data_IF_938798109221
#
_entry.id   IF_938798109221
#
_cell.length_a   1.000
_cell.length_b   1.000
_cell.length_c   1.000
_cell.angle_alpha   90.00
_cell.angle_beta   90.00
_cell.angle_gamma   90.00
#
_symmetry.space_group_name_H-M   'P 1'
#
loop_
_entity.id
_entity.type
_entity.pdbx_description
1 polymer ?
#
# COMPACT_ATOMS: atom_id res chain seq x y z
N UNK A 1 -15.16 28.21 51.33
CA UNK A 1 -15.16 28.36 52.85
C UNK A 1 -16.93 28.43 53.32
N UNK A 2 -17.49 27.81 54.16
CA UNK A 2 -17.63 26.41 54.45
C UNK A 2 -18.99 25.85 54.16
N UNK A 3 -18.73 24.30 54.53
CA UNK A 3 -19.16 23.11 55.12
C UNK A 3 -20.75 23.28 55.19
N UNK A 4 -21.46 21.93 55.24
CA UNK A 4 -21.82 20.69 56.06
C UNK A 4 -22.46 20.03 55.26
N UNK A 5 -21.87 18.79 55.06
CA UNK A 5 -21.62 17.50 55.63
C UNK A 5 -22.41 17.41 56.98
N UNK A 6 -23.40 16.04 57.40
CA UNK A 6 -23.91 15.61 57.97
C UNK A 6 -24.02 14.02 57.58
N UNK A 7 -23.02 12.87 58.41
CA UNK A 7 -22.99 11.76 58.26
C UNK A 7 -23.68 10.96 59.63
N UNK A 8 -23.72 9.81 59.34
CA UNK A 8 -23.91 8.77 60.81
C UNK A 8 -25.11 7.92 60.71
N UNK A 9 -25.26 6.71 61.37
CA UNK A 9 -24.17 5.49 61.60
C UNK A 9 -25.21 4.36 60.61
N UNK A 10 -23.84 3.51 60.26
CA UNK A 10 -24.03 1.69 61.52
C UNK A 10 -25.42 0.92 61.70
N UNK A 11 -25.00 -0.03 60.51
CA UNK A 11 -24.97 -1.29 61.74
C UNK A 11 -24.38 -2.33 60.55
N UNK A 12 -23.05 -2.93 61.00
CA UNK A 12 -22.61 -4.66 60.99
C UNK A 12 -22.86 -5.56 61.47
N UNK A 13 -22.73 -6.69 61.06
CA UNK A 13 -22.89 -7.75 61.31
C UNK A 13 -21.90 -8.69 60.11
N UNK A 14 -21.17 -9.82 61.22
CA UNK A 14 -20.02 -9.95 60.92
C UNK A 14 -19.96 -11.57 59.73
N UNK A 15 -19.44 -12.13 59.36
CA UNK A 15 -18.56 -13.14 59.02
C UNK A 15 -19.26 -14.39 59.35
N UNK A 16 -19.34 -15.23 58.50
CA UNK A 16 -18.98 -17.32 58.63
C UNK A 16 -18.42 -17.35 57.52
N UNK A 17 -16.83 -18.12 57.92
CA UNK A 17 -16.21 -19.12 56.43
C UNK A 17 -16.67 -20.12 57.13
N UNK A 18 -17.12 -20.77 55.43
CA UNK A 18 -16.77 -22.72 55.50
C UNK A 18 -16.17 -23.06 54.17
N UNK A 19 -14.72 -23.04 54.32
CA UNK A 19 -14.08 -23.84 53.58
C UNK A 19 -15.00 -25.38 53.46
N UNK A 20 -15.62 -25.87 51.76
CA UNK A 20 -15.15 -27.36 51.93
C UNK A 20 -14.41 -27.24 50.34
N UNK A 21 -13.70 -28.62 50.43
CA UNK A 21 -13.22 -28.54 49.20
C UNK A 21 -14.13 -29.87 48.10
N UNK A 22 -14.23 -29.21 46.75
CA UNK A 22 -14.55 -29.82 45.56
C UNK A 22 -13.53 -29.44 44.46
N UNK A 23 -12.91 -30.33 43.99
CA UNK A 23 -11.77 -30.06 42.72
C UNK A 23 -12.48 -30.73 41.72
N UNK A 24 -11.75 -29.82 40.30
CA UNK A 24 -12.45 -30.08 38.94
C UNK A 24 -14.02 -29.90 38.28
N UNK A 25 -13.77 -29.13 37.54
CA UNK A 25 -13.38 -28.84 36.24
C UNK A 25 -13.51 -27.57 35.47
N UNK A 26 -12.82 -26.68 35.04
CA UNK A 26 -12.90 -25.08 34.90
C UNK A 26 -11.86 -24.67 34.17
N UNK A 27 -11.21 -24.65 33.09
CA UNK A 27 -10.29 -24.62 32.26
C UNK A 27 -9.74 -25.19 31.23
N UNK A 28 -10.49 -24.77 30.36
CA UNK A 28 -10.39 -24.85 28.94
C UNK A 28 -11.16 -23.82 28.11
N UNK A 29 -11.01 -23.14 28.35
CA UNK A 29 -11.78 -21.57 27.12
C UNK A 29 -11.01 -20.67 27.40
N UNK A 30 -9.68 -20.29 26.96
CA UNK A 30 -8.84 -19.30 26.43
C UNK A 30 -7.90 -19.87 25.34
N UNK A 31 -7.78 -20.28 24.26
CA UNK A 31 -6.95 -20.46 23.51
C UNK A 31 -7.30 -19.60 22.35
N UNK A 32 -7.29 -18.10 22.13
CA UNK A 32 -7.67 -17.34 20.87
C UNK A 32 -7.06 -16.06 21.49
N UNK A 33 -5.51 -16.33 21.94
CA UNK A 33 -4.62 -15.09 22.18
C UNK A 33 -3.60 -16.14 21.62
N UNK A 34 -3.32 -16.19 20.28
CA UNK A 34 -2.13 -16.04 19.81
C UNK A 34 -2.16 -14.47 19.17
N UNK A 35 -2.03 -13.58 19.62
CA UNK A 35 -1.70 -12.01 18.91
C UNK A 35 -0.21 -12.47 18.01
N UNK A 36 -0.59 -12.29 16.77
CA UNK A 36 0.64 -11.90 15.83
C UNK A 36 1.48 -11.13 16.24
N UNK A 37 2.75 -12.32 16.45
CA UNK A 37 4.15 -11.34 16.99
C UNK A 37 4.41 -10.22 15.81
N UNK A 38 3.99 -8.80 16.22
CA UNK A 38 5.33 -7.63 15.63
C UNK A 38 5.25 -7.42 13.75
N UNK A 39 4.18 -7.92 13.30
CA UNK A 39 4.32 -7.00 12.01
C UNK A 39 2.95 -5.81 12.55
N UNK A 40 4.00 -4.88 12.56
CA UNK A 40 3.49 -3.56 12.71
C UNK A 40 2.60 -2.94 11.68
N UNK A 41 1.42 -2.71 11.25
CA UNK A 41 0.73 -2.39 10.62
C UNK A 41 1.55 -1.49 9.13
N UNK A 42 2.94 -1.04 9.56
CA UNK A 42 3.66 -0.56 8.60
C UNK A 42 4.45 -1.04 7.64
N UNK A 43 4.41 -2.72 7.57
CA UNK A 43 4.64 -3.73 6.52
C UNK A 43 3.85 -3.92 5.47
N UNK A 44 2.61 -3.44 5.97
CA UNK A 44 1.21 -4.52 5.35
C UNK A 44 1.04 -4.56 3.86
N UNK A 45 1.24 -3.35 3.23
CA UNK A 45 0.75 -2.99 1.77
C UNK A 45 2.27 -3.42 0.95
N UNK A 46 3.48 -3.24 1.40
CA UNK A 46 4.82 -3.04 0.46
C UNK A 46 4.80 -1.59 -0.06
N UNK A 47 3.70 -1.24 -0.35
CA UNK A 47 4.38 0.45 -1.19
C UNK A 47 4.40 1.60 -0.03
N UNK A 48 4.66 0.96 1.06
CA UNK A 48 4.74 2.93 2.03
C UNK A 48 6.09 3.31 2.25
N UNK A 49 7.00 3.65 0.92
CA UNK A 49 7.97 4.20 1.72
C UNK A 49 8.56 4.85 0.20
N UNK A 50 7.97 5.50 -0.31
CA UNK A 50 8.22 6.33 -1.95
C UNK A 50 9.47 7.24 -1.20
N UNK A 51 10.57 7.51 -1.46
CA UNK A 51 11.68 8.37 -1.30
C UNK A 51 11.47 9.48 -2.42
N UNK A 52 11.37 10.58 -2.31
CA UNK A 52 11.61 11.84 -3.27
C UNK A 52 13.04 11.82 -3.72
N UNK A 53 13.33 11.64 -4.70
CA UNK A 53 14.26 11.92 -5.53
C UNK A 53 15.24 13.02 -5.49
N UNK A 54 15.86 13.40 -4.60
CA UNK A 54 16.88 15.10 -4.59
C UNK A 54 16.74 15.40 -5.70
N UNK A 55 16.22 16.60 -5.83
CA UNK A 55 16.22 17.58 -6.95
C UNK A 55 18.17 18.12 -7.16
N UNK A 56 18.51 17.54 -8.63
CA UNK A 56 19.75 17.88 -8.96
C UNK A 56 20.14 19.59 -8.18
N UNK A 57 21.20 20.09 -6.84
CA UNK A 57 21.60 20.79 -7.09
C UNK A 57 22.51 21.26 -7.85
N UNK A 58 21.82 22.36 -8.63
CA UNK A 58 23.08 23.14 -9.92
C UNK A 58 22.63 24.74 -8.76
N UNK A 59 23.96 25.11 -8.37
CA UNK A 59 23.88 26.13 -7.52
C UNK A 59 23.13 27.50 -8.39
N UNK A 60 23.76 27.67 -9.93
CA UNK A 60 23.83 28.77 -10.66
C UNK A 60 21.96 28.83 -11.12
N UNK A 61 21.49 27.34 -10.83
CA UNK A 61 19.76 26.98 -11.42
C UNK A 61 18.77 27.94 -10.75
N UNK A 62 18.67 28.32 -9.53
CA UNK A 62 18.10 29.03 -8.60
C UNK A 62 17.60 30.25 -8.67
N UNK A 63 18.98 31.09 -9.33
CA UNK A 63 18.91 32.01 -9.46
C UNK A 63 18.07 32.59 -10.93
N UNK A 64 18.31 31.77 -11.76
CA UNK A 64 18.28 31.81 -13.39
C UNK A 64 16.54 31.88 -13.39
N UNK A 65 16.13 30.35 -12.00
CA UNK A 65 14.46 30.11 -11.97
C UNK A 65 13.74 31.59 -11.14
N UNK A 66 14.52 32.26 -10.52
CA UNK A 66 13.70 33.38 -9.86
C UNK A 66 13.71 34.66 -10.64
N UNK A 67 15.50 35.46 -11.32
CA UNK A 67 15.04 36.03 -12.60
C UNK A 67 13.81 35.61 -13.34
N UNK A 68 13.42 34.50 -14.08
CA UNK A 68 12.47 34.45 -14.44
C UNK A 68 11.43 34.14 -14.50
N UNK A 69 10.85 33.89 -13.23
CA UNK A 69 9.83 34.25 -12.32
C UNK A 69 9.74 35.51 -12.28
N UNK A 70 10.40 36.57 -11.75
CA UNK A 70 10.09 37.95 -12.11
C UNK A 70 9.83 38.47 -12.92
N UNK A 71 10.60 38.15 -14.30
CA UNK A 71 10.34 38.84 -15.62
C UNK A 71 9.32 37.83 -16.21
N UNK A 72 8.30 36.73 -15.84
CA UNK A 72 7.32 36.53 -16.09
C UNK A 72 5.89 37.23 -15.56
N UNK A 73 6.76 37.44 -14.05
CA UNK A 73 5.19 38.15 -13.35
C UNK A 73 5.41 39.33 -14.17
N UNK A 74 6.47 40.58 -14.48
CA UNK A 74 6.45 41.59 -15.43
C UNK A 74 5.36 41.54 -16.48
N UNK A 75 5.73 40.55 -17.13
CA UNK A 75 5.21 40.50 -18.26
C UNK A 75 3.42 40.20 -18.68
N UNK A 76 3.07 39.15 -17.69
CA UNK A 76 1.77 38.73 -16.81
C UNK A 76 1.02 40.12 -16.75
N UNK A 77 1.64 40.96 -16.02
CA UNK A 77 0.68 42.00 -15.69
C UNK A 77 0.74 43.27 -16.52
N UNK A 78 1.74 43.37 -17.73
CA UNK A 78 1.53 44.25 -18.87
C UNK A 78 1.14 43.65 -20.18
N UNK A 79 0.50 42.76 -20.41
CA UNK A 79 0.10 41.85 -21.54
C UNK A 79 -1.08 41.76 -21.06
N UNK A 80 -1.96 41.89 -22.39
CA UNK A 80 -3.47 41.13 -22.58
C UNK A 80 -3.53 40.44 -23.47
N UNK A 81 -4.73 39.37 -23.10
CA UNK A 81 -5.27 38.80 -24.42
C UNK A 81 -4.82 37.27 -24.40
N UNK A 82 -4.67 36.31 -24.99
CA UNK A 82 -4.25 34.84 -25.41
C UNK A 82 -2.96 34.31 -24.76
N UNK A 83 -1.88 35.47 -25.25
CA UNK A 83 -0.67 35.43 -24.53
C UNK A 83 -0.55 35.34 -23.31
N UNK A 84 -1.04 36.07 -22.37
CA UNK A 84 -1.01 35.91 -20.81
C UNK A 84 -1.25 34.14 -20.54
N UNK A 85 -1.80 33.72 -20.96
CA UNK A 85 -2.32 32.10 -20.67
C UNK A 85 -1.17 31.54 -20.86
N UNK A 86 -0.74 31.64 -21.96
CA UNK A 86 0.65 30.77 -22.03
C UNK A 86 1.65 31.37 -20.85
N UNK A 87 2.16 32.07 -20.86
CA UNK A 87 2.84 33.30 -19.93
C UNK A 87 2.36 32.71 -18.12
N UNK A 88 1.24 32.43 -17.98
CA UNK A 88 0.53 32.01 -16.64
C UNK A 88 1.48 30.15 -16.69
N UNK A 89 1.05 29.50 -17.71
CA UNK A 89 1.10 28.10 -17.81
C UNK A 89 2.45 27.92 -17.55
N UNK A 90 4.11 29.18 -18.38
CA UNK A 90 4.91 29.38 -17.82
C UNK A 90 5.38 29.60 -16.16
N UNK A 91 4.46 30.35 -15.90
CA UNK A 91 4.62 31.01 -14.27
C UNK A 91 4.68 29.50 -13.48
N UNK A 92 3.33 28.66 -14.06
CA UNK A 92 3.11 27.90 -12.94
C UNK A 92 4.53 26.92 -13.01
N UNK A 93 4.84 26.71 -14.11
CA UNK A 93 6.08 25.74 -13.98
C UNK A 93 7.01 26.06 -13.61
N UNK A 94 7.71 27.32 -13.51
CA UNK A 94 8.91 28.13 -12.57
C UNK A 94 8.27 27.62 -11.58
N UNK A 95 7.09 28.34 -10.99
CA UNK A 95 6.64 27.94 -9.17
C UNK A 95 6.71 26.53 -8.73
N UNK A 96 6.46 25.99 -9.52
CA UNK A 96 6.75 24.48 -9.27
C UNK A 96 8.39 23.88 -8.92
N UNK A 97 9.26 24.44 -10.05
CA UNK A 97 10.61 24.40 -10.19
C UNK A 97 11.03 24.84 -8.90
N UNK A 98 10.75 26.44 -8.54
CA UNK A 98 10.89 27.45 -7.23
C UNK A 98 10.58 26.30 -6.00
N UNK A 99 9.69 26.00 -5.78
CA UNK A 99 9.34 24.96 -4.75
C UNK A 99 10.40 23.88 -4.88
N UNK A 100 10.22 23.44 -5.30
CA UNK A 100 11.08 22.29 -5.60
C UNK A 100 12.65 22.36 -5.20
N UNK A 101 13.35 23.48 -5.43
CA UNK A 101 14.84 23.84 -5.18
C UNK A 101 14.22 24.09 -3.74
N UNK A 102 13.67 25.17 -2.99
CA UNK A 102 13.53 25.75 -1.96
C UNK A 102 12.89 24.45 -0.70
N UNK A 103 12.49 23.23 -1.06
CA UNK A 103 12.30 22.08 -0.19
C UNK A 103 14.19 21.21 -0.48
N UNK A 104 14.23 20.95 -1.49
CA UNK A 104 15.33 19.95 -1.41
C UNK A 104 16.71 20.43 -1.22
N UNK A 105 16.80 21.99 -1.57
CA UNK A 105 18.72 22.13 -1.48
C UNK A 105 18.33 23.51 -0.32
N UNK A 106 17.32 23.68 -0.01
CA UNK A 106 17.39 25.24 1.09
C UNK A 106 16.77 24.76 2.67
N UNK A 107 16.26 24.01 2.36
CA UNK A 107 15.19 22.69 3.68
C UNK A 107 14.21 24.13 3.95
N UNK A 108 13.90 25.02 3.14
CA UNK A 108 12.88 26.38 3.26
C UNK A 108 11.33 26.04 2.92
N UNK A 109 10.95 24.33 3.86
CA UNK A 109 9.93 24.30 3.88
C UNK A 109 8.12 25.46 3.24
N UNK A 110 8.66 26.03 4.20
CA UNK A 110 7.79 27.54 4.35
C UNK A 110 7.29 28.21 2.84
N UNK A 111 8.56 28.82 2.33
CA UNK A 111 9.15 29.01 0.82
C UNK A 111 8.40 28.07 0.07
N UNK A 112 8.48 27.13 -0.34
CA UNK A 112 8.40 25.53 -1.20
C UNK A 112 6.98 25.49 -0.96
N UNK A 113 6.29 25.45 0.17
CA UNK A 113 4.80 25.51 0.09
C UNK A 113 3.81 26.65 -0.49
N UNK A 114 4.85 27.97 -0.22
CA UNK A 114 4.18 28.85 -1.33
C UNK A 114 4.34 28.77 -2.54
N UNK A 115 5.22 28.52 -3.23
CA UNK A 115 5.61 28.68 -4.67
C UNK A 115 4.75 27.00 -5.48
N UNK A 116 4.33 26.46 -4.41
CA UNK A 116 3.39 25.34 -4.92
C UNK A 116 2.18 25.98 -4.81
N UNK A 117 1.72 26.50 -3.85
CA UNK A 117 0.59 26.98 -3.89
C UNK A 117 0.29 27.75 -5.44
N UNK A 118 1.36 28.88 -5.24
CA UNK A 118 1.12 29.95 -6.50
C UNK A 118 1.44 28.97 -7.59
N UNK A 119 1.84 28.35 -8.04
CA UNK A 119 2.31 27.02 -8.90
C UNK A 119 0.49 26.63 -9.14
N UNK A 120 -0.56 26.71 -8.53
CA UNK A 120 -1.53 26.35 -8.96
C UNK A 120 -2.60 26.69 -9.08
N UNK A 121 -2.49 28.56 -8.48
CA UNK A 121 -3.54 29.28 -7.86
C UNK A 121 -2.78 29.91 -9.49
N UNK A 122 -1.95 30.23 -10.09
CA UNK A 122 -1.55 31.18 -11.01
C UNK A 122 -2.47 30.86 -12.82
N UNK A 123 -3.00 29.31 -12.77
CA UNK A 123 -3.45 28.59 -13.70
C UNK A 123 -5.05 28.22 -13.04
N UNK A 124 -5.29 28.67 -12.15
CA UNK A 124 -6.37 28.10 -11.65
C UNK A 124 -7.80 28.32 -13.17
N UNK A 125 -8.93 27.80 -12.74
CA UNK A 125 -10.19 27.54 -14.14
C UNK A 125 -9.00 26.81 -15.27
N UNK A 126 -7.69 26.58 -15.31
CA UNK A 126 -7.27 25.84 -16.41
C UNK A 126 -6.33 24.90 -15.67
N UNK A 127 -6.88 24.24 -14.59
CA UNK A 127 -5.84 23.21 -14.49
C UNK A 127 -5.66 22.10 -15.29
N UNK A 128 -6.74 21.70 -16.00
CA UNK A 128 -7.12 20.39 -16.66
C UNK A 128 -5.95 20.96 -17.85
N UNK A 129 -5.67 21.94 -18.58
CA UNK A 129 -4.88 21.97 -19.72
C UNK A 129 -3.83 21.32 -19.90
N UNK A 130 -2.68 20.88 -20.73
CA UNK A 130 -1.69 20.10 -21.27
C UNK A 130 -0.57 20.91 -20.75
N UNK A 131 -0.47 22.16 -20.74
CA UNK A 131 0.85 22.89 -20.53
C UNK A 131 0.33 22.98 -18.52
N UNK A 132 -0.82 22.69 -18.45
CA UNK A 132 -0.57 23.38 -16.58
C UNK A 132 -1.06 21.57 -15.56
N UNK A 133 -1.41 20.58 -16.21
CA UNK A 133 -2.08 19.62 -15.60
C UNK A 133 -0.83 18.76 -14.73
N UNK A 134 0.39 18.94 -15.45
CA UNK A 134 1.79 18.31 -14.68
C UNK A 134 2.20 19.33 -13.68
N UNK A 135 2.21 20.58 -13.69
CA UNK A 135 2.57 21.30 -13.11
C UNK A 135 1.61 21.41 -11.80
N UNK A 136 0.27 21.24 -11.88
CA UNK A 136 -0.69 21.41 -10.69
C UNK A 136 -0.73 20.08 -9.92
N UNK A 137 -0.38 18.77 -10.52
CA UNK A 137 -0.45 17.65 -10.27
C UNK A 137 0.52 17.69 -9.43
N UNK A 138 1.91 17.58 -10.08
CA UNK A 138 2.95 17.68 -9.02
C UNK A 138 2.62 18.46 -7.70
N UNK A 139 2.99 20.00 -8.01
CA UNK A 139 2.64 20.76 -6.59
C UNK A 139 1.83 20.29 -5.68
N UNK A 140 0.73 19.55 -5.99
CA UNK A 140 -0.57 19.04 -4.92
C UNK A 140 0.21 18.15 -4.22
N UNK A 141 1.29 17.11 -4.90
CA UNK A 141 1.72 15.95 -4.66
C UNK A 141 2.54 16.24 -3.34
N UNK A 142 3.48 17.54 -3.68
CA UNK A 142 4.67 18.40 -3.20
C UNK A 142 4.20 18.54 -1.96
N UNK A 143 2.98 19.55 -1.41
CA UNK A 143 2.20 19.89 -0.48
C UNK A 143 1.56 18.37 0.05
N UNK A 144 1.16 17.48 -0.39
CA UNK A 144 0.81 16.83 0.17
C UNK A 144 2.04 15.74 1.38
N UNK A 145 3.04 15.69 0.30
CA UNK A 145 3.95 15.11 0.84
C UNK A 145 4.62 15.80 1.81
N UNK A 146 4.66 17.31 2.23
CA UNK A 146 4.80 18.47 3.28
C UNK A 146 4.60 17.69 4.12
N UNK A 147 2.49 17.86 3.81
CA UNK A 147 2.04 17.55 5.18
C UNK A 147 2.07 16.14 5.38
N UNK A 148 2.65 15.34 4.97
CA UNK A 148 2.81 13.41 5.43
C UNK A 148 4.10 13.80 6.70
N UNK A 149 5.26 14.58 5.50
CA UNK A 149 6.58 14.31 6.48
C UNK A 149 6.86 15.33 7.52
N UNK A 150 6.65 16.54 7.40
CA UNK A 150 6.98 17.96 8.10
C UNK A 150 5.92 17.86 9.43
N UNK A 151 4.86 18.05 8.71
CA UNK A 151 3.87 18.21 9.76
C UNK A 151 2.96 17.20 10.53
N UNK A 152 3.08 15.78 9.92
CA UNK A 152 2.25 14.77 10.42
C UNK A 152 0.26 15.20 10.01
N UNK A 153 0.31 15.98 9.11
CA UNK A 153 -1.24 16.80 9.10
C UNK A 153 -1.65 15.33 8.20
N UNK A 154 -2.23 14.18 7.76
CA UNK A 154 -2.69 13.32 7.27
C UNK A 154 -4.23 14.09 6.55
N UNK A 155 -4.77 14.66 7.23
CA UNK A 155 -6.08 15.37 6.66
C UNK A 155 -6.25 16.49 5.80
N UNK A 156 -4.86 17.61 6.15
CA UNK A 156 -4.72 18.58 4.96
C UNK A 156 -4.31 17.51 3.54
N UNK A 157 -3.17 16.67 4.01
CA UNK A 157 -2.26 15.63 2.88
C UNK A 157 -3.36 15.37 2.22
N UNK A 158 -4.14 14.61 2.23
CA UNK A 158 -5.20 13.95 1.69
C UNK A 158 -6.03 14.76 0.86
N UNK A 159 -6.47 16.27 1.83
CA UNK A 159 -7.51 17.52 0.58
C UNK A 159 -6.44 17.40 -0.80
N UNK A 160 -5.58 17.64 -0.27
CA UNK A 160 -4.51 18.06 -1.58
C UNK A 160 -4.36 16.91 -2.53
N UNK A 161 -3.75 15.81 -2.17
CA UNK A 161 -3.87 14.45 -2.91
C UNK A 161 -4.96 13.84 -3.53
N UNK A 162 -6.07 14.24 -3.07
CA UNK A 162 -7.71 14.19 -3.92
C UNK A 162 -8.04 15.43 -4.70
N UNK A 163 -7.70 17.25 -4.72
CA UNK A 163 -7.67 17.29 -5.01
C UNK A 163 -6.35 17.26 -6.65
N UNK A 164 -5.30 16.57 -6.59
CA UNK A 164 -4.32 16.00 -7.30
C UNK A 164 -5.25 14.96 -8.56
N UNK A 165 -5.87 14.38 -7.69
CA UNK A 165 -6.50 13.02 -8.31
C UNK A 165 -7.83 13.58 -9.19
N UNK A 166 -8.23 14.08 -8.96
CA UNK A 166 -9.31 14.90 -9.34
C UNK A 166 -8.96 15.75 -10.77
N UNK A 167 -8.11 16.55 -10.78
CA UNK A 167 -7.23 16.85 -11.46
C UNK A 167 -6.44 15.78 -12.65
N UNK A 168 -6.54 14.90 -12.30
CA UNK A 168 -5.86 13.57 -12.91
C UNK A 168 -7.01 13.41 -14.00
N UNK A 169 -8.22 13.19 -13.30
CA UNK A 169 -9.31 12.34 -13.74
C UNK A 169 -10.17 12.96 -14.65
N UNK A 170 -10.37 14.62 -14.79
CA UNK A 170 -10.93 15.21 -15.25
C UNK A 170 -10.03 15.47 -17.35
N UNK A 171 -8.60 15.79 -16.70
CA UNK A 171 -7.55 15.96 -18.15
C UNK A 171 -7.74 14.58 -18.78
N UNK A 172 -8.15 13.45 -18.06
CA UNK A 172 -8.04 11.93 -18.54
C UNK A 172 -9.19 11.64 -19.58
N UNK A 173 -10.74 12.27 -18.57
CA UNK A 173 -11.60 12.01 -19.41
C UNK A 173 -12.21 13.04 -20.69
N UNK A 174 -11.43 14.09 -20.95
CA UNK A 174 -11.83 15.18 -21.57
C UNK A 174 -10.61 14.64 -22.38
N UNK A 175 -9.98 13.19 -22.62
CA UNK A 175 -8.90 13.00 -23.45
C UNK A 175 -7.81 13.89 -24.34
N UNK A 176 -7.15 14.68 -23.27
CA UNK A 176 -6.74 15.91 -24.16
C UNK A 176 -5.42 15.65 -24.59
N UNK A 177 -5.03 14.45 -25.02
CA UNK A 177 -3.40 14.13 -25.08
C UNK A 177 -2.27 13.98 -24.38
N UNK A 178 -1.24 13.97 -24.75
CA UNK A 178 0.15 13.82 -24.05
C UNK A 178 0.01 15.62 -23.32
N UNK A 179 0.40 14.91 -21.65
CA UNK A 179 0.40 16.48 -21.27
C UNK A 179 2.26 17.26 -21.26
N UNK A 180 1.94 18.72 -21.54
CA UNK A 180 3.30 19.14 -21.62
C UNK A 180 4.40 19.17 -20.08
N UNK A 181 5.77 19.02 -21.02
CA UNK A 181 6.72 19.03 -19.38
C UNK A 181 7.08 19.95 -19.50
N UNK A 182 7.80 20.57 -18.03
CA UNK A 182 8.02 21.57 -17.57
C UNK A 182 9.54 22.18 -18.92
N UNK A 183 10.24 21.06 -19.43
CA UNK A 183 11.36 21.31 -20.48
C UNK A 183 10.83 21.52 -21.65
N UNK A 184 9.14 21.41 -22.10
CA UNK A 184 8.97 21.95 -22.88
C UNK A 184 8.39 23.55 -22.76
N UNK A 185 7.55 23.35 -21.58
CA UNK A 185 7.65 24.62 -21.58
C UNK A 185 8.25 26.25 -21.21
N UNK A 186 9.83 25.53 -20.34
CA UNK A 186 10.65 26.19 -20.01
C UNK A 186 12.05 25.95 -21.13
N UNK A 187 12.51 27.30 -21.42
CA UNK A 187 13.98 27.73 -22.13
C UNK A 187 14.82 27.01 -20.87
N UNK A 188 15.97 26.14 -20.96
CA UNK A 188 17.46 26.36 -20.33
C UNK A 188 16.94 25.20 -18.71
N UNK A 189 15.49 24.37 -19.01
CA UNK A 189 15.41 23.77 -17.65
C UNK A 189 16.05 22.45 -17.73
N UNK A 190 16.95 22.03 -16.51
CA UNK A 190 17.54 20.87 -16.84
C UNK A 190 17.07 19.72 -17.54
N UNK A 191 17.89 19.29 -18.39
CA UNK A 191 17.90 17.46 -18.54
C UNK A 191 18.10 17.00 -17.69
N UNK A 192 16.97 16.58 -16.92
CA UNK A 192 17.25 15.35 -15.68
C UNK A 192 17.75 14.26 -16.26
N UNK A 193 18.56 13.61 -15.78
CA UNK A 193 18.61 12.66 -16.31
C UNK A 193 17.71 11.60 -15.88
N UNK A 194 17.04 11.31 -16.87
CA UNK A 194 15.19 10.69 -16.67
C UNK A 194 16.12 9.41 -15.94
N UNK A 195 15.36 9.06 -14.98
CA UNK A 195 14.21 7.33 -14.41
C UNK A 195 13.99 7.60 -15.84
N UNK A 196 13.18 6.21 -15.62
CA UNK A 196 12.51 6.28 -16.75
C UNK A 196 11.25 6.53 -17.16
N UNK A 197 10.67 7.84 -16.14
CA UNK A 197 9.71 8.53 -15.69
C UNK A 197 9.41 9.33 -17.61
N UNK A 198 10.33 9.38 -18.25
CA UNK A 198 10.54 10.43 -19.83
C UNK A 198 9.57 9.65 -20.46
N UNK A 199 9.02 8.67 -20.61
CA UNK A 199 7.83 7.89 -21.39
C UNK A 199 6.07 7.79 -21.10
N UNK A 200 6.15 8.40 -19.83
CA UNK A 200 4.73 8.76 -19.21
C UNK A 200 4.84 9.47 -18.17
N UNK A 201 4.86 11.33 -18.36
CA UNK A 201 5.60 11.78 -17.17
C UNK A 201 3.50 12.15 -16.44
N UNK A 202 2.94 11.99 -16.95
CA UNK A 202 1.37 12.46 -16.20
C UNK A 202 1.29 10.88 -15.35
N UNK A 203 1.47 9.72 -16.05
CA UNK A 203 1.31 8.39 -15.11
C UNK A 203 2.17 8.28 -13.81
N UNK A 204 3.45 9.33 -14.31
CA UNK A 204 4.92 8.89 -13.22
C UNK A 204 3.91 10.14 -11.92
N UNK A 205 2.89 11.21 -12.20
CA UNK A 205 2.50 11.99 -11.87
C UNK A 205 1.14 11.66 -10.60
N UNK A 206 0.14 10.85 -11.08
CA UNK A 206 -0.42 10.17 -10.87
C UNK A 206 0.08 9.30 -9.87
N UNK A 207 0.98 8.04 -10.12
CA UNK A 207 1.66 7.30 -9.41
C UNK A 207 1.94 7.36 -7.73
N UNK A 208 2.56 8.97 -8.33
CA UNK A 208 3.28 9.74 -6.91
C UNK A 208 1.98 10.17 -6.21
N UNK A 209 1.10 10.37 -6.63
CA UNK A 209 0.07 10.97 -5.85
C UNK A 209 -1.07 9.93 -5.02
N UNK A 210 -0.68 8.15 -5.90
CA UNK A 210 -1.27 7.60 -5.61
C UNK A 210 -0.80 6.86 -3.86
N UNK A 211 0.55 6.60 -4.46
CA UNK A 211 1.52 6.52 -3.47
C UNK A 211 1.43 7.19 -1.64
N UNK A 212 1.31 8.46 -2.38
CA UNK A 212 1.39 9.46 -0.59
C UNK A 212 -0.42 9.15 -0.04
N UNK A 213 -1.55 8.64 -1.34
CA UNK A 213 -2.85 8.35 -0.41
C UNK A 213 -2.75 7.35 -0.06
N UNK A 214 -1.86 5.92 -0.42
CA UNK A 214 -2.07 4.89 0.37
C UNK A 214 -1.41 4.98 1.98
N UNK A 215 -0.36 6.30 1.93
CA UNK A 215 0.77 6.41 3.17
C UNK A 215 -0.29 6.82 4.12
N UNK A 216 -1.08 8.50 3.70
CA UNK A 216 -2.58 8.55 4.49
C UNK A 216 -3.03 7.76 5.19
N UNK A 217 -3.82 6.92 4.30
CA UNK A 217 -5.13 5.83 4.47
C UNK A 217 -4.58 5.01 5.79
N UNK A 218 -3.09 4.57 5.06
CA UNK A 218 -3.03 3.46 6.50
C UNK A 218 -2.17 4.63 7.70
N UNK A 219 -1.71 5.13 7.63
CA UNK A 219 -1.55 6.19 8.87
C UNK A 219 -2.62 6.51 9.65
N UNK A 220 -3.90 6.65 9.64
CA UNK A 220 -5.30 7.15 9.61
C UNK A 220 -6.49 5.31 9.60
N UNK A 221 -5.06 4.84 9.53
CA UNK A 221 -6.46 2.99 9.98
C UNK A 221 -7.27 2.78 8.89
N UNK A 222 -7.25 3.62 8.00
CA UNK A 222 -8.18 3.49 6.54
C UNK A 222 -7.84 2.06 5.77
N UNK A 223 -7.92 0.89 6.65
CA UNK A 223 -7.59 -0.11 5.83
C UNK A 223 -7.79 -0.65 4.27
N UNK A 224 -9.09 -0.54 4.54
CA UNK A 224 -9.82 -0.76 3.26
C UNK A 224 -9.38 0.39 2.08
N UNK A 225 -9.61 1.55 2.33
CA UNK A 225 -9.47 2.45 1.16
C UNK A 225 -7.68 2.76 0.68
N UNK A 226 -7.14 2.13 1.61
CA UNK A 226 -5.46 1.99 1.84
C UNK A 226 -4.87 0.53 0.48
N UNK A 227 -6.00 -0.52 1.00
CA UNK A 227 -5.80 -1.84 -0.03
C UNK A 227 -6.45 -1.75 -1.51
N UNK A 228 -7.11 -0.62 -1.82
CA UNK A 228 -8.17 -0.39 -2.79
C UNK A 228 -7.25 0.37 -3.71
N UNK A 229 -6.45 1.83 -3.24
CA UNK A 229 -5.38 2.68 -3.73
C UNK A 229 -4.45 1.56 -3.78
N UNK A 230 -3.91 0.83 -2.91
CA UNK A 230 -2.47 -0.59 -3.26
C UNK A 230 -2.96 -1.02 -4.94
N UNK A 231 -4.18 -1.68 -4.63
CA UNK A 231 -4.68 -2.62 -5.85
C UNK A 231 -4.41 -1.62 -7.51
N UNK A 232 -4.80 -0.71 -7.11
CA UNK A 232 -5.03 0.94 -8.35
C UNK A 232 -3.50 0.53 -9.11
N UNK A 233 -2.75 1.18 -7.90
CA UNK A 233 -1.13 1.32 -8.36
C UNK A 233 -0.94 0.25 -8.95
N UNK A 234 -0.98 -0.86 -8.37
CA UNK A 234 -0.42 -2.06 -9.13
C UNK A 234 -0.62 -2.44 -10.13
N UNK A 235 -1.96 -2.30 -10.62
CA UNK A 235 -2.92 -2.12 -11.64
C UNK A 235 -1.83 -1.17 -12.72
N UNK A 236 -1.92 -0.01 -12.86
CA UNK A 236 -1.33 0.77 -13.86
C UNK A 236 -0.04 0.62 -14.17
N UNK A 237 0.80 0.41 -12.55
CA UNK A 237 2.35 -0.06 -12.95
C UNK A 237 2.46 -1.33 -13.92
N UNK A 238 1.38 -2.58 -13.54
CA UNK A 238 1.27 -3.37 -14.85
C UNK A 238 1.29 -3.11 -15.60
N UNK A 239 0.30 -2.57 -15.83
CA UNK A 239 -0.75 -2.09 -17.37
C UNK A 239 0.31 -0.88 -18.37
N UNK A 240 1.04 -0.69 -17.59
CA UNK A 240 1.70 0.76 -17.90
C UNK A 240 3.46 0.25 -18.27
N UNK A 241 3.74 -0.84 -17.30
CA UNK A 241 5.49 -1.60 -17.27
C UNK A 241 6.07 -0.25 -17.06
N UNK A 242 5.69 0.23 -15.99
CA UNK A 242 6.00 1.53 -14.72
C UNK A 242 6.18 1.32 -13.56
N UNK A 243 7.54 1.47 -12.86
CA UNK A 243 7.52 1.39 -11.79
C UNK A 243 8.58 2.46 -11.20
N UNK A 244 7.65 2.81 -9.63
CA UNK A 244 8.40 4.43 -9.55
C UNK A 244 10.01 3.70 -8.14
N UNK A 245 9.34 2.34 -7.89
CA UNK A 245 10.70 1.22 -6.84
C UNK A 245 11.47 0.61 -7.65
N UNK A 246 11.26 -0.92 -7.61
CA UNK A 246 11.43 -1.58 -8.16
C UNK A 246 10.20 -2.99 -8.97
N UNK A 247 11.10 -3.36 -9.72
CA UNK A 247 9.71 -4.56 -10.51
C UNK A 247 9.51 -5.46 -9.16
N UNK A 248 10.60 -5.61 -8.20
CA UNK A 248 10.84 -6.84 -7.23
C UNK A 248 9.67 -6.19 -6.06
N UNK A 249 9.27 -4.62 -6.01
CA UNK A 249 8.78 -4.33 -4.86
C UNK A 249 7.13 -4.26 -5.67
N UNK A 250 6.83 -4.35 -6.36
CA UNK A 250 5.65 -4.43 -7.43
C UNK A 250 4.99 -6.34 -7.10
N UNK A 251 6.05 -7.09 -7.09
CA UNK A 251 5.76 -8.24 -6.92
C UNK A 251 5.57 -8.80 -5.48
N UNK A 252 6.45 -7.93 -4.29
CA UNK A 252 6.16 -8.06 -2.99
C UNK A 252 4.40 -7.86 -2.47
N UNK A 253 4.62 -6.78 -2.85
CA UNK A 253 2.99 -5.65 -2.57
C UNK A 253 2.00 -6.39 -3.11
N UNK A 254 1.79 -7.54 -4.37
CA UNK A 254 1.02 -7.53 -4.36
C UNK A 254 0.46 -8.92 -3.69
N UNK A 255 1.60 -9.69 -3.37
CA UNK A 255 1.68 -10.83 -2.37
C UNK A 255 0.94 -10.34 -1.36
N UNK A 256 1.50 -9.18 -0.15
CA UNK A 256 1.07 -8.81 0.85
C UNK A 256 -0.23 -8.17 0.93
N UNK A 257 -0.86 -7.60 -0.29
CA UNK A 257 -2.31 -7.26 -0.36
C UNK A 257 -3.27 -8.69 -0.02
N UNK A 258 -2.64 -9.97 -0.76
CA UNK A 258 -3.73 -11.10 -0.16
C UNK A 258 -3.58 -11.14 1.32
N UNK A 259 -3.36 -10.94 2.09
CA UNK A 259 -3.35 -10.96 3.51
C UNK A 259 -4.28 -10.18 4.14
N UNK A 260 -4.19 -9.18 3.61
CA UNK A 260 -5.47 -8.10 3.82
C UNK A 260 -6.99 -8.82 3.33
N UNK A 261 -6.51 -9.24 1.72
CA UNK A 261 -7.93 -9.57 1.04
C UNK A 261 -8.74 -11.33 2.31
N UNK A 262 -7.77 -11.97 2.24
CA UNK A 262 -7.98 -13.09 3.37
C UNK A 262 -8.81 -12.53 4.57
N UNK A 263 -8.40 -11.63 5.11
CA UNK A 263 -9.10 -11.48 6.72
C UNK A 263 -10.51 -10.89 5.93
N UNK A 264 -10.64 -9.95 5.04
CA UNK A 264 -11.89 -9.90 4.72
C UNK A 264 -12.85 -10.76 3.70
N UNK A 265 -12.40 -11.92 3.38
CA UNK A 265 -12.65 -13.60 3.05
C UNK A 265 -12.56 -13.20 1.32
N UNK A 266 -11.99 -12.20 1.11
CA UNK A 266 -11.95 -11.92 -0.33
C UNK A 266 -10.84 -12.96 -1.06
N UNK A 267 -10.99 -14.51 -0.55
CA UNK A 267 -10.08 -15.42 -1.49
C UNK A 267 -9.40 -15.63 -2.60
N UNK A 268 -10.54 -15.41 -3.41
CA UNK A 268 -10.72 -15.58 -5.08
C UNK A 268 -9.18 -14.23 -5.46
N UNK A 269 -9.80 -13.12 -4.68
CA UNK A 269 -9.07 -12.08 -4.98
C UNK A 269 -7.19 -12.34 -4.36
N UNK A 270 -7.54 -13.01 -2.92
CA UNK A 270 -6.27 -13.29 -2.54
C UNK A 270 -5.44 -13.50 -3.32
N UNK A 271 -6.03 -14.98 -3.49
CA UNK A 271 -5.02 -16.56 -4.33
C UNK A 271 -4.54 -15.55 -5.54
N UNK A 272 -5.54 -14.86 -6.77
CA UNK A 272 -5.20 -14.10 -7.94
C UNK A 272 -3.73 -13.35 -7.51
N UNK A 273 -3.72 -12.17 -6.39
CA UNK A 273 -3.14 -11.15 -6.68
C UNK A 273 -1.19 -12.16 -6.09
N UNK A 274 -1.53 -13.40 -5.14
CA UNK A 274 -0.47 -14.37 -4.87
C UNK A 274 0.09 -15.18 -5.76
N UNK A 275 -0.95 -15.28 -7.44
CA UNK A 275 -0.27 -16.22 -7.89
C UNK A 275 0.40 -15.02 -9.15
N UNK A 276 0.07 -13.59 -9.48
CA UNK A 276 0.27 -12.35 -10.06
C UNK A 276 1.87 -12.78 -9.31
N UNK A 277 1.58 -11.88 -7.85
CA UNK A 277 3.43 -12.09 -7.51
C UNK A 277 4.12 -13.25 -8.00
N UNK A 278 3.75 -14.19 -8.08
CA UNK A 278 4.43 -15.44 -8.15
C UNK A 278 5.15 -15.58 -9.62
N UNK A 279 3.90 -15.46 -10.59
CA UNK A 279 4.51 -15.72 -11.87
C UNK A 279 5.60 -14.16 -12.23
N UNK A 280 4.84 -12.96 -11.56
CA UNK A 280 6.07 -11.82 -11.77
C UNK A 280 7.67 -12.28 -11.54
N UNK A 281 7.71 -13.26 -10.27
CA UNK A 281 9.18 -13.09 -10.07
C UNK A 281 9.93 -14.57 -10.75
N UNK A 282 8.66 -15.06 -11.49
CA UNK A 282 9.19 -16.99 -11.26
C UNK A 282 9.66 -16.65 -12.75
N UNK A 283 8.86 -15.87 -13.76
CA UNK A 283 9.09 -15.53 -15.31
C UNK A 283 8.95 -14.72 -15.85
N UNK A 284 8.61 -12.92 -15.08
CA UNK A 284 8.73 -12.13 -15.89
C UNK A 284 10.31 -11.43 -15.19
N UNK A 285 10.71 -11.32 -13.98
CA UNK A 285 11.62 -10.96 -13.32
C UNK A 285 13.22 -11.31 -14.19
N UNK A 286 12.93 -12.91 -14.50
CA UNK A 286 14.31 -13.29 -14.72
C UNK A 286 14.06 -13.37 -16.57
N UNK A 287 13.50 -12.39 -16.99
CA UNK A 287 13.60 -12.83 -18.65
C UNK A 287 13.38 -10.99 -19.10
N UNK A 288 13.20 -10.21 -18.11
CA UNK A 288 13.02 -8.83 -18.48
C UNK A 288 13.61 -8.25 -17.67
N UNK A 289 13.80 -8.41 -16.60
CA UNK A 289 14.75 -7.25 -15.33
C UNK A 289 16.03 -9.22 -14.75
N UNK A 290 16.50 -9.26 -15.72
CA UNK A 290 17.80 -10.14 -15.50
C UNK A 290 18.66 -9.68 -14.48
N UNK A 291 19.19 -8.22 -14.07
CA UNK A 291 20.04 -7.67 -13.47
C UNK A 291 19.50 -8.00 -11.85
N UNK A 292 18.22 -7.57 -11.60
CA UNK A 292 17.67 -8.50 -10.47
C UNK A 292 17.53 -9.80 -10.13
N UNK A 293 17.61 -10.53 -11.16
CA UNK A 293 17.11 -11.99 -11.02
C UNK A 293 18.45 -12.42 -10.27
N UNK A 294 18.39 -13.38 -9.07
CA UNK A 294 19.70 -13.75 -8.06
C UNK A 294 20.02 -12.80 -6.99
N UNK A 295 19.71 -11.83 -7.25
CA UNK A 295 19.84 -10.68 -5.85
C UNK A 295 19.24 -11.46 -4.91
N UNK A 296 19.88 -10.73 -3.67
CA UNK A 296 19.41 -10.79 -2.26
C UNK A 296 18.02 -10.65 -2.10
N UNK A 297 17.50 -9.57 -2.55
CA UNK A 297 16.34 -8.64 -2.31
C UNK A 297 15.26 -9.73 -3.14
N UNK A 298 15.90 -10.18 -4.28
CA UNK A 298 15.08 -11.28 -5.14
C UNK A 298 14.68 -12.58 -3.99
N UNK A 299 15.97 -13.04 -3.67
CA UNK A 299 16.01 -13.89 -3.10
C UNK A 299 15.01 -13.81 -1.38
N UNK A 300 14.99 -12.93 -0.96
CA UNK A 300 14.35 -12.68 0.12
C UNK A 300 12.30 -12.30 -0.47
N UNK A 301 12.81 -11.68 -1.54
CA UNK A 301 10.96 -11.44 -1.79
C UNK A 301 10.49 -13.02 -1.82
N UNK A 302 11.48 -13.68 -3.06
CA UNK A 302 10.69 -14.63 -3.26
C UNK A 302 10.43 -15.77 -1.93
N UNK A 303 10.73 -15.53 -0.91
CA UNK A 303 10.77 -16.43 0.63
C UNK A 303 9.69 -15.84 1.44
N UNK A 304 9.33 -14.41 1.17
CA UNK A 304 8.60 -13.64 1.59
C UNK A 304 6.79 -13.92 1.16
N UNK A 305 7.16 -14.25 -0.55
CA UNK A 305 6.05 -14.70 -1.31
C UNK A 305 5.44 -15.86 -0.98
N UNK A 306 6.38 -16.93 -0.55
CA UNK A 306 5.97 -18.17 -0.43
C UNK A 306 5.54 -17.95 0.98
N UNK A 307 5.78 -17.40 2.08
CA UNK A 307 5.34 -17.17 3.55
C UNK A 307 3.98 -16.55 3.15
N UNK A 308 3.74 -15.63 2.52
CA UNK A 308 2.14 -15.59 2.18
C UNK A 308 1.52 -16.34 1.57
N UNK A 309 2.09 -16.79 0.91
CA UNK A 309 1.39 -18.45 -0.01
C UNK A 309 0.84 -19.81 1.21
N UNK A 310 1.76 -19.66 2.34
CA UNK A 310 1.74 -20.58 3.61
C UNK A 310 0.82 -19.72 4.15
N UNK A 311 0.58 -18.64 4.38
CA UNK A 311 -0.43 -17.98 5.79
C UNK A 311 -1.63 -17.95 4.61
N UNK A 312 -1.93 -17.63 3.70
CA UNK A 312 -2.90 -17.73 2.79
C UNK A 312 -3.74 -19.70 3.30
N UNK A 313 -2.89 -20.46 2.96
CA UNK A 313 -3.78 -21.61 3.59
C UNK A 313 -4.17 -21.72 4.63
N UNK A 314 -2.78 -21.25 5.40
CA UNK A 314 -3.15 -21.65 7.02
C UNK A 314 -4.84 -20.84 7.57
N UNK A 315 -4.91 -19.98 6.89
CA UNK A 315 -5.78 -18.76 7.21
C UNK A 315 -7.06 -19.54 6.57
N UNK A 316 -6.99 -20.11 5.46
CA UNK A 316 -8.08 -21.15 5.18
C UNK A 316 -8.56 -22.26 5.49
N UNK A 317 -7.34 -22.29 5.94
CA UNK A 317 -7.53 -24.23 6.92
C UNK A 317 -7.93 -23.88 8.15
N UNK A 318 -7.58 -22.72 8.53
CA UNK A 318 -8.50 -22.40 10.43
C UNK A 318 -9.73 -22.12 10.03
N UNK A 319 -10.24 -21.01 9.20
CA UNK A 319 -11.45 -20.65 8.82
C UNK A 319 -12.92 -21.86 8.13
N UNK A 320 -12.23 -22.46 7.62
CA UNK A 320 -12.60 -23.62 6.94
C UNK A 320 -13.01 -25.08 8.36
N UNK A 321 -12.19 -24.95 9.25
CA UNK A 321 -11.98 -25.90 10.21
C UNK A 321 -13.62 -25.25 11.35
N UNK A 322 -13.49 -23.77 11.27
CA UNK A 322 -13.92 -23.01 12.17
C UNK A 322 -15.39 -22.75 11.78
N UNK A 323 -15.72 -22.61 10.62
CA UNK A 323 -17.28 -22.79 9.97
C UNK A 323 -17.71 -24.16 9.93
N UNK A 324 -17.25 -25.36 10.32
CA UNK A 324 -17.41 -26.77 10.38
C UNK A 324 -17.77 -27.22 11.49
N UNK A 325 -17.04 -26.68 12.55
CA UNK A 325 -17.84 -26.87 13.83
C UNK A 325 -18.46 -25.72 14.67
N UNK A 326 -19.18 -24.94 13.30
CA UNK A 326 -20.31 -23.78 13.94
C UNK A 326 -21.05 -23.88 12.91
N UNK A 327 -21.44 -25.11 12.17
CA UNK A 327 -22.01 -25.15 11.05
C UNK A 327 -22.80 -24.30 10.46
N UNK A 328 -21.56 -23.57 9.70
CA UNK A 328 -21.67 -21.78 8.95
C UNK A 328 -21.76 -22.39 7.69
N UNK A 329 -22.84 -21.48 6.78
CA UNK A 329 -22.46 -21.26 5.21
C UNK A 329 -20.88 -20.64 5.20
N UNK A 330 -20.76 -20.63 3.94
CA UNK A 330 -19.94 -19.78 3.59
C UNK A 330 -20.03 -18.13 3.57
N UNK A 331 -19.15 -17.45 3.88
CA UNK A 331 -19.14 -16.38 4.14
C UNK A 331 -18.22 -15.23 3.07
N UNK A 332 -19.15 -14.92 1.87
CA UNK A 332 -18.52 -14.22 0.57
C UNK A 332 -18.37 -12.70 1.02
N UNK A 333 -17.52 -12.49 0.40
CA UNK A 333 -16.70 -11.07 0.65
C UNK A 333 -17.15 -10.24 0.00
N UNK A 334 -17.87 -8.49 1.04
CA UNK A 334 -17.72 -7.59 0.11
C UNK A 334 -17.42 -7.10 -0.77
N UNK A 335 -18.98 -6.57 -1.52
CA UNK A 335 -19.29 -6.82 -2.85
C UNK A 335 -17.88 -5.59 -3.55
N UNK A 336 -17.07 -4.73 -2.81
CA UNK A 336 -16.25 -3.63 -2.84
C UNK A 336 -15.15 -4.27 -3.38
N UNK A 337 -14.65 -5.92 -3.51
CA UNK A 337 -13.36 -6.19 -3.70
C UNK A 337 -13.70 -7.16 -4.72
N UNK A 338 -14.97 -6.99 -5.38
CA UNK A 338 -14.90 -8.19 -6.20
C UNK A 338 -14.01 -7.74 -7.89
N UNK A 339 -14.30 -6.76 -7.66
CA UNK A 339 -13.29 -5.80 -9.10
C UNK A 339 -11.37 -6.03 -8.72
N UNK A 340 -10.68 -6.82 -8.11
CA UNK A 340 -9.76 -6.59 -7.65
C UNK A 340 -9.15 -7.89 -7.97
N UNK A 341 -8.72 -8.08 -9.46
CA UNK A 341 -8.19 -8.66 -10.12
C UNK A 341 -7.44 -7.74 -11.24
N UNK A 342 -6.60 -7.89 -11.64
CA UNK A 342 -5.59 -8.07 -12.78
C UNK A 342 -6.31 -8.65 -14.09
N UNK A 343 -6.73 -8.03 -15.03
CA UNK A 343 -7.72 -7.91 -16.12
C UNK A 343 -6.75 -8.59 -17.09
N UNK A 344 -6.75 -9.66 -17.92
CA UNK A 344 -5.35 -10.07 -18.94
C UNK A 344 -3.93 -10.24 -18.56
N UNK A 345 -4.05 -10.33 -17.42
CA UNK A 345 -2.44 -11.15 -16.45
C UNK A 345 -2.58 -12.63 -16.76
N UNK A 346 -1.65 -13.52 -17.74
CA UNK A 346 -2.00 -14.65 -17.70
C UNK A 346 -1.36 -15.53 -16.66
N UNK A 347 -1.97 -16.25 -16.07
CA UNK A 347 -1.50 -16.93 -14.48
C UNK A 347 -1.84 -18.34 -15.24
N UNK A 348 -0.71 -19.58 -15.29
CA UNK A 348 -1.63 -21.19 -15.64
C UNK A 348 -1.52 -21.69 -14.26
N UNK A 349 -0.78 -20.72 -13.51
CA UNK A 349 -0.74 -21.56 -12.21
C UNK A 349 -1.49 -20.63 -10.92
N UNK A 350 -2.48 -20.15 -11.02
CA UNK A 350 -3.41 -19.57 -10.37
C UNK A 350 -4.00 -20.37 -9.54
N UNK A 351 -4.14 -22.10 -9.89
CA UNK A 351 -4.81 -22.70 -9.10
C UNK A 351 -4.25 -23.94 -7.70
N UNK A 352 -2.76 -23.41 -8.12
CA UNK A 352 -1.66 -23.87 -7.16
C UNK A 352 -2.63 -24.18 -5.48
N UNK A 353 -3.38 -23.13 -5.36
CA UNK A 353 -4.20 -23.23 -4.05
C UNK A 353 -5.45 -23.37 -4.02
N UNK A 354 -6.17 -24.05 -3.49
CA UNK A 354 -8.00 -24.02 -3.36
C UNK A 354 -8.25 -22.48 -3.24
N UNK A 355 -9.32 -22.13 -3.71
CA UNK A 355 -10.37 -20.54 -3.37
C UNK A 355 -11.26 -20.92 -2.46
N UNK A 356 -11.73 -22.02 -2.14
CA UNK A 356 -12.61 -22.26 -1.70
C UNK A 356 -12.44 -22.94 -0.17
N UNK A 357 -13.11 -22.55 0.45
CA UNK A 357 -13.16 -23.50 2.40
C UNK A 357 -13.18 -24.89 1.41
N UNK A 358 -11.89 -25.77 2.43
CA UNK A 358 -11.96 -27.16 1.94
C UNK A 358 -12.85 -28.01 3.02
N UNK A 359 -13.93 -28.72 2.65
CA UNK A 359 -14.90 -29.68 3.05
C UNK A 359 -14.94 -31.23 3.83
N UNK A 360 -12.99 -31.98 3.13
CA UNK A 360 -13.08 -32.86 3.14
C UNK A 360 -11.56 -33.05 3.74
N UNK A 361 -11.19 -34.07 4.16
CA UNK A 361 -9.57 -34.83 4.34
C UNK A 361 -9.07 -34.48 3.33
N UNK A 362 -9.11 -35.19 2.01
CA UNK A 362 -8.40 -35.10 0.75
C UNK A 362 -8.02 -33.47 0.25
N UNK A 363 -9.27 -32.49 0.66
CA UNK A 363 -8.70 -31.63 0.29
C UNK A 363 -7.92 -30.43 1.15
N UNK A 364 -8.19 -31.04 2.18
CA UNK A 364 -7.24 -30.25 3.94
C UNK A 364 -5.89 -30.67 3.39
N UNK A 365 -5.55 -32.34 2.59
CA UNK A 365 -4.69 -32.87 3.20
C UNK A 365 -3.66 -32.01 1.62
N UNK A 366 -4.43 -31.73 0.55
CA UNK A 366 -3.74 -30.85 -1.00
C UNK A 366 -3.10 -29.71 -0.39
N UNK A 367 -4.17 -28.89 0.48
CA UNK A 367 -4.16 -27.87 1.24
C UNK A 367 -2.98 -27.59 2.12
N UNK A 368 -2.80 -28.75 3.28
CA UNK A 368 -1.64 -28.91 3.66
C UNK A 368 -0.30 -28.80 3.14
N UNK A 369 -0.48 -29.86 1.85
CA UNK A 369 1.24 -29.71 1.31
C UNK A 369 1.75 -28.72 0.62
N UNK A 370 0.15 -28.03 0.32
CA UNK A 370 0.69 -26.64 -0.63
C UNK A 370 1.39 -25.47 0.48
N UNK A 371 0.51 -25.62 1.66
CA UNK A 371 1.04 -25.04 3.06
C UNK A 371 2.98 -25.62 3.24
N UNK A 372 3.25 -26.35 3.51
CA UNK A 372 4.26 -27.19 3.75
C UNK A 372 5.27 -26.77 2.69
N UNK A 373 5.27 -26.92 1.01
CA UNK A 373 6.34 -26.37 0.50
C UNK A 373 6.33 -24.93 0.60
N UNK A 374 5.50 -24.43 0.78
CA UNK A 374 5.87 -22.93 0.50
C UNK A 374 6.54 -23.13 2.25
N UNK A 375 6.17 -23.24 3.39
CA UNK A 375 7.14 -22.84 4.63
C UNK A 375 8.82 -23.37 4.35
N UNK A 376 8.58 -24.46 3.54
CA UNK A 376 9.71 -25.09 3.14
C UNK A 376 11.07 -23.95 2.29
N UNK A 377 10.09 -23.70 1.54
CA UNK A 377 10.59 -22.37 0.80
C UNK A 377 10.99 -21.45 1.43
N UNK A 378 10.19 -21.17 2.37
CA UNK A 378 10.73 -19.64 3.10
C UNK A 378 11.94 -19.90 4.05
N UNK A 379 11.98 -20.84 4.71
CA UNK A 379 12.95 -21.55 5.26
C UNK A 379 14.47 -21.37 4.62
N UNK A 380 14.48 -21.89 3.46
CA UNK A 380 15.55 -21.50 2.86
C UNK A 380 16.33 -20.24 2.77
N UNK A 381 15.79 -19.46 3.05
CA UNK A 381 16.15 -17.83 2.83
C UNK A 381 15.97 -17.57 4.52
N UNK A 382 15.26 -17.56 5.44
CA UNK A 382 15.03 -17.59 6.31
C UNK A 382 15.82 -18.47 7.33
N UNK A 383 16.68 -19.30 7.35
CA UNK A 383 17.51 -20.50 8.47
C UNK A 383 17.78 -19.86 10.01
N UNK A 384 17.46 -20.35 10.58
CA UNK A 384 17.90 -20.42 11.74
C UNK A 384 18.78 -19.48 12.40
N UNK A 385 19.91 -19.43 11.47
CA UNK A 385 21.36 -18.52 11.80
C UNK A 385 20.66 -17.51 11.21
N UNK A 386 19.87 -16.89 10.30
CA UNK A 386 19.61 -15.37 9.63
C UNK A 386 18.78 -15.32 10.71
N UNK A 387 17.77 -15.86 10.90
CA UNK A 387 16.56 -15.39 12.04
C UNK A 387 16.11 -16.04 12.58
N UNK A 388 17.04 -16.65 13.98
CA UNK A 388 16.06 -17.75 14.59
C UNK A 388 14.65 -17.73 15.70
N UNK A 389 14.34 -16.55 15.50
CA UNK A 389 12.85 -16.39 16.39
C UNK A 389 11.65 -16.36 14.81
N UNK A 390 12.21 -15.82 13.83
CA UNK A 390 11.16 -15.74 12.36
C UNK A 390 11.25 -17.70 11.95
N UNK A 391 12.14 -17.95 12.04
CA UNK A 391 12.84 -19.41 11.94
C UNK A 391 11.51 -20.55 12.71
N UNK A 392 11.86 -20.01 14.18
CA UNK A 392 10.89 -21.11 14.99
C UNK A 392 9.42 -20.88 14.65
N UNK A 393 8.92 -19.74 14.54
CA UNK A 393 7.55 -19.06 14.32
C UNK A 393 6.90 -20.16 12.70
N UNK A 394 8.09 -20.34 12.07
CA UNK A 394 7.62 -21.47 10.74
C UNK A 394 7.55 -22.29 10.92
N UNK A 395 8.59 -23.04 11.66
CA UNK A 395 8.14 -24.72 12.75
C UNK A 395 7.03 -24.38 13.54
N UNK A 396 6.72 -23.74 13.85
CA UNK A 396 4.95 -23.53 14.66
C UNK A 396 3.84 -23.92 13.45
N UNK A 397 4.02 -22.48 12.76
CA UNK A 397 2.85 -22.72 11.50
C UNK A 397 2.93 -24.26 10.72
N UNK A 398 4.18 -24.71 10.52
CA UNK A 398 4.36 -26.33 10.24
C UNK A 398 3.74 -27.44 11.19
N UNK A 399 4.05 -27.25 12.47
CA UNK A 399 2.90 -28.01 13.50
C UNK A 399 1.38 -27.39 13.22
N UNK A 400 1.08 -26.28 13.23
CA UNK A 400 -0.12 -26.02 12.93
C UNK A 400 -0.81 -26.61 12.00
N UNK A 401 -0.55 -26.41 10.77
CA UNK A 401 -1.06 -26.86 9.40
C UNK A 401 -1.52 -28.86 9.97
N UNK A 402 -0.36 -29.04 10.59
CA UNK A 402 -0.72 -30.86 10.72
C UNK A 402 -2.07 -31.08 11.85
N UNK A 403 -1.65 -30.13 12.91
CA UNK A 403 -2.76 -30.02 13.92
C UNK A 403 -3.72 -29.87 13.12
N UNK A 404 -4.35 -28.28 12.19
CA UNK A 404 -5.39 -28.61 11.63
C UNK A 404 -5.74 -29.42 11.15
N UNK A 405 -4.74 -30.70 9.87
CA UNK A 405 -5.35 -31.29 9.14
C UNK A 405 -6.10 -32.85 9.92
N UNK A 406 -5.82 -32.60 11.50
CA UNK A 406 -5.99 -33.88 11.76
C UNK A 406 -7.59 -33.98 12.42
N UNK A 407 -8.11 -32.47 12.41
CA UNK A 407 -9.36 -32.17 12.74
C UNK A 407 -10.13 -32.72 11.58
N UNK A 408 -9.43 -33.03 10.03
CA UNK A 408 -10.21 -33.22 8.85
C UNK A 408 -10.26 -35.00 8.80
N UNK A 409 -9.19 -35.21 9.35
CA UNK A 409 -9.23 -36.94 9.93
C UNK A 409 -9.91 -37.67 10.65
N UNK A 410 -9.97 -36.85 11.92
CA UNK A 410 -10.56 -37.65 13.26
C UNK A 410 -11.96 -37.07 13.28
N UNK A 411 -12.76 -36.30 12.10
CA UNK A 411 -13.93 -36.16 12.37
C UNK A 411 -14.95 -36.16 10.94
N UNK A 412 -14.55 -37.27 10.22
CA UNK A 412 -15.00 -37.20 8.68
C UNK A 412 -16.43 -36.87 8.65
N UNK A 413 -17.53 -37.52 9.74
CA UNK A 413 -18.77 -37.45 9.92
C UNK A 413 -19.52 -36.01 9.55
N UNK A 414 -18.86 -34.92 9.94
CA UNK A 414 -19.05 -34.07 10.22
C UNK A 414 -19.72 -33.07 8.52
N UNK A 415 -18.64 -33.77 7.61
CA UNK A 415 -18.50 -33.23 6.00
C UNK A 415 -19.50 -34.28 5.18
N UNK A 416 -20.41 -34.92 5.67
CA UNK A 416 -21.34 -35.99 5.12
C UNK A 416 -22.62 -34.90 4.96
N UNK A 417 -23.55 -33.36 5.63
CA UNK A 417 -24.51 -32.93 5.55
C UNK A 417 -23.93 -31.32 4.76
N UNK A 418 -23.52 -31.48 3.99
CA UNK A 418 -23.59 -30.21 3.15
C UNK A 418 -24.17 -30.41 1.60
#
# INVERSE_FOLDING_TARGET
>A
MPKKWVANPKDQKEHKTKRSLGIHCDKMANADAYSYSNTSNSELLGLSNLVLQPYESNPNLKETFEEMYQMLVLQINSSNGPEVKKLKSRLAAVCYQLGRMYHDTEDNTAMAESMFLKAKDTVKDHETEADNVLSVINSLNMLGYIKIKDDEDYEAALQYLLEAQHVYQEYNEERRGSATTANNLLPNCPKKRALNTTKNPLMCARLFTLFYIIEVYRNRGNITDALMSTHLTLKIQLENNLFLQSPLDWALSSALIANLLCQQNAYKQARHHLAAASMYMEKIIPKQFESLYNSETYKQYAADISRCWATYGLRLLKKSKTRLMKNKTHREPPEIFSNLLFKNFNMPNEERMTRYYVNNFEDAQSLVNSIVINLNRTKKYYTFEKTANYYSDLCMDTCLSYKLLSYFQDNPEKYKII
#
